data_IF_209566085706
#
_entry.id   IF_209566085706
#
_cell.length_a   1.000
_cell.length_b   1.000
_cell.length_c   1.000
_cell.angle_alpha   90.00
_cell.angle_beta   90.00
_cell.angle_gamma   90.00
#
_symmetry.space_group_name_H-M   'P 1'
#
loop_
_entity.id
_entity.type
_entity.pdbx_description
1 polymer ?
#
# COMPACT_ATOMS: atom_id res chain seq x y z
N UNK A 1 1.15 9.47 15.71
CA UNK A 1 2.45 9.15 16.10
C UNK A 1 2.88 8.50 15.19
N UNK A 2 4.01 8.73 15.20
CA UNK A 2 4.49 7.80 13.51
C UNK A 2 5.16 6.60 14.24
N UNK A 3 4.50 5.53 13.18
CA UNK A 3 4.26 3.76 13.77
C UNK A 3 5.98 3.52 13.60
N UNK A 4 6.41 2.77 14.50
CA UNK A 4 7.71 2.34 14.91
C UNK A 4 7.93 0.78 14.31
N UNK A 5 9.08 0.97 13.33
CA UNK A 5 9.31 -0.94 13.13
C UNK A 5 9.20 -1.01 13.80
N UNK A 6 8.64 -2.39 14.06
CA UNK A 6 8.90 -3.86 15.12
C UNK A 6 9.74 -5.00 14.34
N UNK A 7 11.08 -5.04 14.66
CA UNK A 7 11.68 -6.34 14.08
C UNK A 7 11.14 -8.14 14.57
N UNK A 8 11.26 -9.18 13.82
CA UNK A 8 11.32 -10.33 14.37
C UNK A 8 12.75 -10.63 15.52
N UNK A 9 12.83 -11.45 15.88
CA UNK A 9 13.52 -11.66 17.20
C UNK A 9 14.48 -12.80 16.17
N UNK A 10 15.94 -12.18 16.38
CA UNK A 10 17.22 -12.82 15.30
C UNK A 10 16.97 -12.19 14.11
N UNK A 11 16.27 -10.67 13.66
CA UNK A 11 16.71 -9.95 12.68
C UNK A 11 17.54 -8.65 13.09
N UNK A 12 19.08 -8.95 12.30
CA UNK A 12 19.61 -8.03 12.60
C UNK A 12 19.21 -6.35 12.43
N UNK A 13 19.09 -5.49 13.25
CA UNK A 13 18.30 -3.90 13.28
C UNK A 13 19.24 -3.25 12.62
N UNK A 14 20.62 -3.48 12.61
CA UNK A 14 21.15 -2.31 12.23
C UNK A 14 21.79 -2.70 10.38
N UNK A 15 21.44 -4.05 10.07
CA UNK A 15 21.09 -3.81 8.48
C UNK A 15 19.94 -3.71 8.17
N UNK A 16 19.05 -4.13 8.27
CA UNK A 16 17.60 -4.12 8.63
C UNK A 16 17.17 -2.45 8.30
N UNK A 17 17.47 -1.40 9.48
CA UNK A 17 17.04 0.01 9.35
C UNK A 17 17.28 0.30 8.13
N UNK A 18 18.23 0.44 7.77
CA UNK A 18 18.94 1.27 6.09
C UNK A 18 18.00 0.41 5.11
N UNK A 19 17.52 -0.40 5.21
CA UNK A 19 16.61 -1.27 3.99
C UNK A 19 15.19 -1.02 4.05
N UNK A 20 14.55 -1.18 5.45
CA UNK A 20 13.64 -0.61 5.32
C UNK A 20 13.53 0.76 4.94
N UNK A 21 14.51 1.99 5.34
CA UNK A 21 14.36 3.39 5.03
C UNK A 21 14.46 4.09 3.79
N UNK A 22 15.17 3.13 3.24
CA UNK A 22 14.85 3.07 1.55
C UNK A 22 13.81 2.10 0.54
N UNK A 23 13.08 1.42 1.18
CA UNK A 23 11.64 1.34 0.86
C UNK A 23 10.54 1.88 1.26
N UNK A 24 10.46 2.73 2.57
CA UNK A 24 9.75 3.71 3.04
C UNK A 24 9.81 5.09 2.50
N UNK A 25 11.13 5.37 2.29
CA UNK A 25 11.76 6.44 1.06
C UNK A 25 10.77 6.61 -0.32
N UNK A 26 9.95 5.07 -0.45
CA UNK A 26 9.61 4.90 -1.94
C UNK A 26 7.95 5.08 -1.63
N UNK A 27 7.27 3.94 -1.64
CA UNK A 27 5.99 3.69 -1.80
C UNK A 27 5.46 2.63 -0.77
N UNK A 28 6.15 1.99 0.06
CA UNK A 28 5.88 1.40 1.55
C UNK A 28 6.06 1.70 2.38
N UNK A 29 4.98 1.29 3.43
CA UNK A 29 4.39 1.79 4.25
C UNK A 29 4.21 0.55 5.79
N UNK A 30 4.53 1.04 7.02
CA UNK A 30 4.21 0.76 7.80
C UNK A 30 2.89 0.46 8.52
N UNK A 31 2.45 -1.36 8.93
CA UNK A 31 1.45 -1.88 8.93
C UNK A 31 1.21 -2.94 10.25
N UNK A 32 0.50 -3.08 10.66
CA UNK A 32 0.27 -3.83 12.05
C UNK A 32 1.09 -3.27 13.05
N UNK A 33 1.07 -1.65 13.60
CA UNK A 33 1.75 -1.37 14.46
C UNK A 33 2.77 -1.16 13.82
N UNK A 34 3.76 -1.62 13.14
CA UNK A 34 5.17 -1.64 12.36
C UNK A 34 5.79 -2.84 12.62
N UNK A 35 4.78 -3.85 12.74
CA UNK A 35 5.40 -5.41 12.05
C UNK A 35 4.98 -6.01 11.26
N UNK A 36 4.60 -5.26 9.94
CA UNK A 36 4.12 -5.54 8.51
C UNK A 36 4.86 -4.36 7.98
N UNK A 37 4.94 -4.64 6.51
CA UNK A 37 5.48 -3.26 5.40
C UNK A 37 4.31 -3.70 4.18
N UNK A 38 3.32 -3.34 3.71
CA UNK A 38 2.73 -3.00 2.63
C UNK A 38 2.98 -2.19 1.70
N UNK A 39 2.53 -2.22 0.50
CA UNK A 39 2.52 -1.40 -0.65
C UNK A 39 1.46 -1.80 -1.99
N UNK A 40 0.60 -0.78 -2.34
CA UNK A 40 -0.46 -1.67 -3.56
C UNK A 40 0.40 -1.13 -5.00
N UNK A 41 0.74 -1.86 -5.90
CA UNK A 41 1.23 -1.65 -7.60
C UNK A 41 -0.02 -1.97 -8.27
N UNK A 42 0.41 -1.03 -8.84
CA UNK A 42 -0.70 -0.95 -10.66
C UNK A 42 -0.45 -0.87 -11.55
N UNK A 43 -0.59 -1.59 -12.56
CA UNK A 43 -0.44 -1.66 -13.70
C UNK A 43 -1.21 -1.34 -14.53
N UNK A 44 -0.82 -1.87 -16.09
CA UNK A 44 -1.88 -1.07 -17.16
C UNK A 44 -2.13 -2.05 -17.68
N UNK A 45 -2.49 -3.73 -17.01
CA UNK A 45 -3.38 -5.12 -17.21
C UNK A 45 -2.75 -6.09 -16.37
N UNK A 46 -3.91 -7.03 -16.01
CA UNK A 46 -4.04 -7.58 -15.29
C UNK A 46 -3.11 -8.80 -15.07
N UNK A 47 -2.85 -9.63 -16.38
CA UNK A 47 -1.88 -10.11 -16.76
C UNK A 47 -0.38 -10.40 -16.25
N UNK A 48 0.08 -8.84 -15.58
CA UNK A 48 1.54 -8.99 -15.13
C UNK A 48 1.49 -9.08 -13.60
N UNK A 49 0.55 -9.33 -12.94
CA UNK A 49 0.25 -9.18 -11.07
C UNK A 49 1.05 -10.11 -10.28
N UNK A 50 1.49 -10.89 -10.91
CA UNK A 50 2.48 -12.29 -9.99
C UNK A 50 3.66 -12.09 -10.04
N UNK A 51 4.02 -11.81 -8.68
CA UNK A 51 5.49 -11.70 -7.72
C UNK A 51 4.95 -13.61 -7.43
N UNK A 52 5.85 -14.54 -7.94
CA UNK A 52 5.99 -15.96 -7.87
C UNK A 52 7.08 -15.95 -6.57
N UNK A 53 7.24 -15.21 -5.27
CA UNK A 53 8.18 -16.18 -4.63
C UNK A 53 8.01 -17.21 -4.33
N UNK A 54 8.70 -17.98 -4.41
CA UNK A 54 8.69 -18.91 -3.80
C UNK A 54 8.97 -19.12 -2.24
N UNK A 55 8.66 -19.52 -1.39
CA UNK A 55 9.59 -19.84 -0.14
C UNK A 55 8.79 -18.93 1.14
N UNK A 56 7.77 -18.25 0.77
CA UNK A 56 7.76 -17.07 1.60
C UNK A 56 6.00 -16.56 1.63
N UNK A 57 5.31 -16.97 1.55
CA UNK A 57 3.88 -16.29 0.61
C UNK A 57 3.36 -15.23 1.76
N UNK A 58 3.26 -13.65 1.23
CA UNK A 58 2.77 -12.73 1.40
C UNK A 58 1.21 -12.65 0.98
N UNK A 59 1.04 -12.04 2.63
CA UNK A 59 -0.69 -11.52 2.52
C UNK A 59 -1.16 -10.54 1.39
N UNK A 60 -1.45 -11.11 0.00
CA UNK A 60 -2.08 -10.63 -1.32
C UNK A 60 -3.09 -10.20 -1.68
N UNK A 61 -3.95 -9.57 -2.54
CA UNK A 61 -4.68 -9.21 -2.81
C UNK A 61 -4.51 -8.67 -4.54
N UNK A 62 -5.27 -9.07 -4.86
CA UNK A 62 -5.73 -8.35 -6.22
C UNK A 62 -6.97 -7.85 -6.68
N UNK A 63 -7.37 -6.78 -7.29
CA UNK A 63 -8.66 -6.47 -7.74
C UNK A 63 -8.12 -5.75 -9.22
N UNK A 64 -8.30 -6.67 -10.11
CA UNK A 64 -7.68 -5.98 -11.27
C UNK A 64 -6.86 -5.60 -11.67
N UNK A 65 -6.44 -4.46 -11.94
CA UNK A 65 -4.90 -3.96 -12.71
C UNK A 65 -3.76 -3.35 -10.85
N UNK A 66 -5.04 -3.79 -9.94
CA UNK A 66 -4.30 -3.36 -8.94
C UNK A 66 -3.66 -4.16 -8.33
N UNK A 67 -2.31 -4.49 -7.19
CA UNK A 67 -1.96 -5.89 -6.54
C UNK A 67 -1.57 -4.66 -5.43
N UNK A 68 -2.16 -5.13 -4.31
CA UNK A 68 -1.51 -4.67 -2.57
C UNK A 68 -0.72 -6.21 -2.56
N UNK A 69 0.17 -5.67 -1.64
CA UNK A 69 1.28 -6.89 -0.93
C UNK A 69 1.36 -6.06 0.16
N UNK A 70 1.10 -7.02 1.26
CA UNK A 70 1.85 -6.84 3.08
C UNK A 70 3.01 -8.71 2.94
N UNK A 71 3.96 -7.62 3.73
CA UNK A 71 5.18 -8.85 4.09
C UNK A 71 4.73 -8.44 5.71
N UNK A 72 5.20 -9.40 6.13
CA UNK A 72 5.28 -9.93 7.56
C UNK A 72 5.69 -11.65 7.87
N UNK A 73 6.65 -11.42 9.21
CA UNK A 73 6.90 -12.75 9.48
C UNK A 73 5.91 -13.02 10.84
N UNK A 74 5.57 -14.31 10.82
CA UNK A 74 4.64 -14.48 11.78
C UNK A 74 5.22 -15.47 12.92
N UNK A 75 6.47 -16.01 12.66
CA UNK A 75 7.04 -16.40 13.67
C UNK A 75 9.02 -16.51 13.32
N UNK A 76 9.45 -16.18 14.17
CA UNK A 76 9.09 -14.94 15.50
C UNK A 76 8.82 -13.95 14.80
N UNK A 77 7.19 -13.53 15.33
CA UNK A 77 6.49 -12.59 14.94
C UNK A 77 7.15 -11.19 14.58
N UNK A 78 7.15 -10.05 13.54
CA UNK A 78 7.41 -9.18 13.56
C UNK A 78 7.96 -8.81 12.09
N UNK A 79 8.61 -7.58 11.69
CA UNK A 79 9.29 -7.75 10.24
C UNK A 79 10.59 -8.47 10.38
N UNK A 80 10.74 -9.25 9.31
CA UNK A 80 12.51 -9.98 8.89
C UNK A 80 12.91 -9.12 7.93
N UNK A 81 14.35 -9.61 7.62
CA UNK A 81 15.07 -9.22 6.64
C UNK A 81 14.54 -9.76 5.53
N UNK A 82 14.04 -11.29 5.77
CA UNK A 82 13.22 -11.46 4.53
C UNK A 82 12.23 -10.82 3.74
N UNK A 83 11.71 -10.01 4.69
CA UNK A 83 10.34 -9.46 4.29
C UNK A 83 10.84 -8.23 3.45
N UNK A 84 11.59 -7.66 4.23
CA UNK A 84 12.55 -6.51 3.42
C UNK A 84 13.19 -6.82 2.18
N UNK A 85 13.96 -7.90 1.34
CA UNK A 85 14.55 -8.37 0.53
C UNK A 85 13.43 -8.89 -0.56
N UNK A 86 12.31 -9.53 -0.19
CA UNK A 86 11.34 -9.78 -0.45
C UNK A 86 10.19 -8.57 -1.41
N UNK A 87 10.26 -7.28 -0.60
CA UNK A 87 9.76 -6.22 -1.06
C UNK A 87 10.42 -5.43 -1.62
N UNK A 88 12.00 -5.45 -1.86
CA UNK A 88 13.10 -5.32 -2.90
C UNK A 88 13.09 -5.71 -4.23
N UNK A 89 12.32 -7.36 -4.22
CA UNK A 89 12.53 -8.02 -5.28
C UNK A 89 11.12 -7.49 -6.12
N UNK A 90 9.73 -7.07 -5.24
CA UNK A 90 8.74 -6.57 -5.36
C UNK A 90 8.93 -5.41 -6.37
N UNK A 91 9.90 -4.42 -6.22
CA UNK A 91 10.07 -2.73 -6.61
C UNK A 91 10.90 -3.24 -7.93
N UNK A 92 12.01 -4.26 -8.34
CA UNK A 92 12.20 -4.89 -9.10
C UNK A 92 11.42 -4.90 -10.15
N UNK A 93 10.93 -6.16 -10.06
CA UNK A 93 9.82 -6.73 -11.06
C UNK A 93 9.23 -6.19 -11.29
N UNK A 94 8.42 -5.00 -10.41
CA UNK A 94 7.56 -3.83 -10.66
C UNK A 94 7.46 -2.98 -11.41
N UNK A 95 9.10 -2.64 -11.52
CA UNK A 95 9.96 -1.56 -12.10
C UNK A 95 10.21 -2.43 -14.07
N UNK A 96 10.43 -3.66 -14.03
CA UNK A 96 10.64 -4.14 -15.26
C UNK A 96 9.42 -4.77 -15.26
N UNK A 97 8.20 -4.74 -15.15
CA UNK A 97 6.78 -5.18 -15.89
C UNK A 97 6.17 -3.65 -16.31
N UNK A 98 6.73 -2.80 -15.94
CA UNK A 98 5.93 -1.06 -15.96
C UNK A 98 4.83 -0.54 -14.76
N UNK A 99 5.10 -0.72 -13.65
CA UNK A 99 4.15 -0.02 -12.55
C UNK A 99 3.82 1.52 -13.17
N UNK A 100 2.56 1.37 -13.10
CA UNK A 100 2.05 2.70 -13.53
C UNK A 100 2.47 3.84 -11.76
N UNK A 101 2.81 4.39 -11.74
CA UNK A 101 2.93 6.12 -10.91
C UNK A 101 2.04 5.52 -10.05
N UNK A 102 1.85 5.44 -8.97
CA UNK A 102 0.55 5.80 -8.38
C UNK A 102 0.56 7.30 -8.22
N UNK A 103 -0.64 7.61 -8.36
CA UNK A 103 -1.92 8.50 -8.76
C UNK A 103 -1.57 8.70 -7.49
N UNK A 104 -1.40 10.61 -7.15
CA UNK A 104 -1.91 10.97 -6.01
C UNK A 104 -3.18 11.17 -5.60
N UNK A 105 -3.49 10.81 -4.24
CA UNK A 105 -5.20 10.96 -4.28
C UNK A 105 -5.98 12.07 -5.23
N UNK A 106 -6.59 11.98 -5.91
CA UNK A 106 -6.91 13.20 -6.93
C UNK A 106 -7.62 13.91 -5.73
N UNK A 107 -7.86 14.69 -5.35
CA UNK A 107 -8.52 15.77 -4.60
C UNK A 107 -10.36 16.39 -5.37
N UNK A 108 -10.24 15.86 -6.22
CA UNK A 108 -11.07 16.61 -6.98
C UNK A 108 -12.53 16.07 -6.77
N UNK A 109 -13.01 15.08 -5.91
CA UNK A 109 -13.94 14.69 -5.99
C UNK A 109 -14.96 15.42 -4.45
N UNK A 110 -13.94 16.67 -3.70
CA UNK A 110 -14.91 17.26 -3.12
C UNK A 110 -15.04 18.14 -2.96
N UNK A 111 -15.06 18.99 -3.78
CA UNK A 111 -16.34 20.29 -4.50
C UNK A 111 -17.42 20.17 -4.74
N UNK A 112 -17.44 19.01 -5.18
CA UNK A 112 -18.49 18.48 -6.25
C UNK A 112 -19.70 18.70 -5.30
N UNK A 113 -19.60 18.12 -4.29
CA UNK A 113 -20.92 17.40 -3.33
C UNK A 113 -21.33 18.70 -2.63
N UNK A 114 -20.36 20.16 -2.38
CA UNK A 114 -20.51 20.91 -1.37
C UNK A 114 -21.46 22.34 -2.38
N UNK A 115 -21.28 21.94 -3.90
CA UNK A 115 -22.38 22.80 -4.85
C UNK A 115 -23.48 22.52 -4.93
N UNK A 116 -23.87 21.15 -4.71
CA UNK A 116 -25.17 20.81 -4.99
C UNK A 116 -26.20 21.28 -3.68
N UNK A 117 -25.76 22.04 -2.56
CA UNK A 117 -27.16 22.30 -1.72
C UNK A 117 -27.65 23.32 -1.35
N UNK A 118 -27.01 24.48 -2.28
CA UNK A 118 -28.02 25.76 -2.02
C UNK A 118 -28.82 26.05 -3.16
N UNK A 119 -29.37 25.09 -4.01
CA UNK A 119 -30.26 25.46 -4.91
C UNK A 119 -32.05 24.26 -4.44
N UNK A 120 -31.97 24.03 -2.82
CA UNK A 120 -33.55 23.83 -2.40
C UNK A 120 -34.38 24.69 -2.79
N UNK A 121 -34.87 25.13 -4.34
CA UNK A 121 -35.96 25.89 -4.23
C UNK A 121 -37.05 25.66 -3.25
N UNK A 122 -37.59 26.78 -2.87
CA UNK A 122 -38.90 27.52 -1.76
C UNK A 122 -39.97 26.52 -2.89
N UNK A 123 -40.51 25.41 -2.44
CA UNK A 123 -41.68 24.78 -2.86
C UNK A 123 -42.59 24.69 -1.69
N UNK A 124 -43.58 25.90 -1.41
CA UNK A 124 -44.64 26.11 -0.14
C UNK A 124 -45.84 26.95 -0.79
N UNK A 125 -46.62 27.20 -1.85
CA UNK A 125 -47.52 27.94 -2.36
C UNK A 125 -48.89 27.12 -1.74
N UNK A 126 -49.96 28.29 -0.80
CA UNK A 126 -50.74 27.61 -0.10
C UNK A 126 -51.96 27.56 -0.87
N UNK A 127 -52.61 26.58 -1.07
CA UNK A 127 -53.57 26.82 -2.21
C UNK A 127 -54.60 27.57 -1.69
N UNK A 128 -55.80 28.55 -2.34
CA UNK A 128 -56.74 28.88 -1.91
C UNK A 128 -58.12 28.00 -2.42
#
# INVERSE_FOLDING_TARGET
MATKARFSDGTNEATATPALNALLSKHWTLAKEGEALERSFKFKTFSKTWCKIKNHHPEWSNVYNTTFIRWTTHNPKGLSDKDLDLATKCDAIAAELGELAPEPPSCEIRDVADKATTSAGDCCIPKK
#
